data_IF_030459000682
#
_entry.id   IF_030459000682
#
_cell.length_a   1.000
_cell.length_b   1.000
_cell.length_c   1.000
_cell.angle_alpha   90.00
_cell.angle_beta   90.00
_cell.angle_gamma   90.00
#
_symmetry.space_group_name_H-M   'P 1'
#
loop_
_entity.id
_entity.type
_entity.pdbx_description
1 polymer ?
#
# COMPACT_ATOMS: atom_id res chain seq x y z
N UNK A 1 -5.27 2.05 -33.95
CA UNK A 1 -4.99 0.48 -33.09
C UNK A 1 -5.99 0.34 -32.03
N UNK A 2 -5.83 -1.09 -31.63
CA UNK A 2 -7.09 -0.82 -29.86
C UNK A 2 -6.03 -1.14 -29.09
N UNK A 3 -5.61 -0.33 -27.98
CA UNK A 3 -4.77 -0.76 -26.72
C UNK A 3 -5.36 -1.21 -26.34
N UNK A 4 -4.81 -2.66 -25.97
CA UNK A 4 -5.36 -3.84 -24.74
C UNK A 4 -5.29 -3.19 -23.21
N UNK A 5 -6.64 -3.17 -22.86
CA UNK A 5 -6.17 -2.57 -21.33
C UNK A 5 -5.98 -3.81 -19.99
N UNK A 6 -4.62 -3.98 -19.62
CA UNK A 6 -4.55 -4.47 -18.50
C UNK A 6 -4.97 -4.15 -17.28
N UNK A 7 -5.71 -5.40 -16.66
CA UNK A 7 -5.88 -5.61 -15.42
C UNK A 7 -5.07 -5.60 -14.46
N UNK A 8 -5.29 -5.56 -13.28
CA UNK A 8 -4.40 -6.06 -12.23
C UNK A 8 -4.85 -6.13 -11.06
N UNK A 9 -4.99 -6.83 -10.16
CA UNK A 9 -5.60 -7.43 -9.21
C UNK A 9 -4.79 -7.54 -7.82
N UNK A 10 -4.66 -6.96 -6.89
CA UNK A 10 -3.56 -6.92 -6.14
C UNK A 10 -4.16 -6.84 -4.72
N UNK A 11 -3.99 -8.00 -3.80
CA UNK A 11 -5.23 -8.46 -2.17
C UNK A 11 -3.68 -8.61 -1.63
N UNK A 12 -3.94 -8.52 -0.39
CA UNK A 12 -2.79 -8.68 1.05
C UNK A 12 -3.32 -8.61 2.27
N UNK A 13 -2.83 -9.06 2.99
CA UNK A 13 -3.04 -8.83 4.58
C UNK A 13 -1.50 -8.25 5.71
N UNK A 14 -1.89 -7.01 5.73
CA UNK A 14 -1.23 -5.98 6.72
C UNK A 14 -1.05 -5.93 8.09
N UNK A 15 0.29 -6.61 8.47
CA UNK A 15 0.60 -7.05 10.06
C UNK A 15 1.26 -6.11 10.42
N UNK A 16 1.44 -5.93 11.66
CA UNK A 16 2.66 -5.71 12.54
C UNK A 16 3.10 -6.68 13.88
N UNK A 17 4.25 -6.24 14.07
CA UNK A 17 5.00 -7.35 14.96
C UNK A 17 5.06 -5.99 16.32
N UNK A 18 4.32 -6.70 17.52
CA UNK A 18 4.34 -6.07 18.52
C UNK A 18 5.93 -5.60 18.92
N UNK A 19 6.39 -4.67 19.22
CA UNK A 19 7.67 -4.11 19.38
C UNK A 19 7.83 -4.96 21.50
N UNK A 20 7.26 -4.91 22.19
CA UNK A 20 7.02 -5.60 23.29
C UNK A 20 6.68 -6.99 24.01
N UNK A 21 5.55 -7.77 22.76
CA UNK A 21 5.70 -8.88 22.85
C UNK A 21 5.67 -9.70 21.95
N UNK A 22 5.96 -9.71 20.82
CA UNK A 22 6.67 -10.09 19.52
C UNK A 22 5.80 -10.77 19.36
N UNK A 23 4.25 -9.94 19.20
CA UNK A 23 2.57 -10.73 18.32
C UNK A 23 2.52 -10.43 17.40
N UNK A 24 2.03 -10.65 15.83
CA UNK A 24 1.77 -10.00 15.19
C UNK A 24 0.31 -9.98 15.26
N UNK A 25 -0.03 -8.28 14.77
CA UNK A 25 -1.50 -8.01 14.90
C UNK A 25 -2.07 -7.60 13.55
N UNK A 26 -3.15 -7.68 13.06
CA UNK A 26 -3.09 -6.64 11.40
C UNK A 26 -2.88 -5.29 12.15
N UNK A 27 -3.10 -4.54 11.19
CA UNK A 27 -3.10 -2.98 10.77
C UNK A 27 -4.56 -2.66 10.10
N UNK A 28 -5.37 -1.66 10.79
CA UNK A 28 -6.83 -1.13 9.96
C UNK A 28 -6.63 0.00 9.79
N UNK A 29 -7.43 0.63 9.02
CA UNK A 29 -7.35 1.73 8.38
C UNK A 29 -6.12 2.69 7.87
N UNK A 30 -5.22 1.67 7.57
CA UNK A 30 -3.82 1.81 6.58
C UNK A 30 -4.32 2.18 5.46
N UNK A 31 -3.66 3.40 4.53
CA UNK A 31 -3.99 3.68 3.02
C UNK A 31 -3.24 2.41 2.33
N UNK A 32 -3.42 1.91 1.39
CA UNK A 32 -3.17 1.10 0.60
C UNK A 32 -3.35 1.47 -1.06
N UNK A 33 -2.55 2.12 -1.72
CA UNK A 33 -2.60 2.51 -3.14
C UNK A 33 -2.12 1.08 -4.28
N UNK A 34 -3.12 1.13 -5.05
CA UNK A 34 -2.51 0.27 -6.53
C UNK A 34 -1.83 1.35 -7.37
N UNK A 35 -0.86 1.52 -7.73
CA UNK A 35 -0.42 2.89 -8.70
C UNK A 35 0.69 1.67 -10.03
N UNK A 36 0.50 2.63 -10.82
CA UNK A 36 1.17 2.27 -12.47
C UNK A 36 2.47 3.29 -12.30
N UNK A 37 3.01 2.67 -12.70
CA UNK A 37 4.74 3.38 -12.70
C UNK A 37 4.53 4.35 -14.29
N UNK A 38 4.88 5.14 -14.00
CA UNK A 38 4.93 6.24 -14.81
C UNK A 38 7.28 6.30 -14.87
N UNK A 39 7.41 6.08 -15.71
CA UNK A 39 8.86 6.97 -16.24
C UNK A 39 9.08 8.24 -15.85
N UNK A 40 8.37 8.97 -16.89
CA UNK A 40 8.48 10.02 -16.56
C UNK A 40 7.51 10.77 -16.28
N UNK A 41 7.25 11.16 -14.91
CA UNK A 41 6.08 12.00 -14.24
C UNK A 41 5.67 11.26 -13.22
N UNK A 42 4.52 11.73 -12.50
CA UNK A 42 3.80 11.07 -11.64
C UNK A 42 3.37 9.81 -11.53
N UNK A 43 3.38 8.71 -10.65
CA UNK A 43 2.56 7.41 -11.32
C UNK A 43 1.63 7.78 -10.73
N UNK A 44 0.62 7.41 -11.80
CA UNK A 44 -1.04 7.59 -11.70
C UNK A 44 -1.72 6.09 -10.54
N UNK A 45 -2.26 7.31 -9.99
CA UNK A 45 -3.55 6.37 -8.79
C UNK A 45 -4.43 5.43 -9.75
N UNK A 46 -4.48 4.17 -9.74
CA UNK A 46 -5.09 2.65 -10.19
C UNK A 46 -6.28 2.27 -9.55
N UNK A 47 -6.03 2.39 -8.01
CA UNK A 47 -6.93 2.18 -6.74
C UNK A 47 -6.59 2.53 -5.59
N UNK A 48 -7.50 2.96 -4.69
CA UNK A 48 -7.02 3.28 -3.38
C UNK A 48 -8.06 2.71 -2.44
N UNK A 49 -7.79 1.86 -1.53
CA UNK A 49 -8.96 1.96 0.00
C UNK A 49 -7.80 1.96 0.91
N UNK A 50 -8.44 1.75 2.37
CA UNK A 50 -8.05 1.11 4.02
C UNK A 50 -8.14 0.28 4.07
N UNK A 51 -7.57 -0.60 4.92
CA UNK A 51 -7.30 -1.70 5.06
C UNK A 51 -8.61 -2.13 6.05
N UNK A 52 -9.37 -2.87 6.19
CA UNK A 52 -10.25 -3.75 7.00
C UNK A 52 -9.75 -3.55 8.55
N UNK A 53 -10.39 -3.99 9.80
CA UNK A 53 -10.36 -4.39 10.77
C UNK A 53 -9.16 -5.84 10.95
N UNK A 54 -9.42 -6.73 9.91
CA UNK A 54 -8.14 -7.58 9.61
C UNK A 54 -6.86 -7.19 9.04
N UNK A 55 -6.69 -5.85 8.72
CA UNK A 55 -5.55 -5.56 7.79
C UNK A 55 -5.33 -6.29 6.71
N UNK A 56 -6.65 -6.34 6.00
CA UNK A 56 -6.73 -6.60 4.86
C UNK A 56 -7.52 -5.60 3.38
N UNK A 57 -6.70 -6.02 2.13
CA UNK A 57 -6.50 -4.92 1.27
C UNK A 57 -7.34 -5.86 -0.09
N UNK A 58 -8.04 -5.51 -0.92
CA UNK A 58 -8.45 -6.00 -1.93
C UNK A 58 -8.68 -4.96 -2.55
N UNK A 59 -7.72 -4.85 -4.20
CA UNK A 59 -7.80 -3.53 -5.54
C UNK A 59 -7.54 -3.87 -6.00
N UNK A 60 -8.16 -3.39 -7.25
CA UNK A 60 -8.54 -3.76 -8.94
C UNK A 60 -8.40 -2.92 -9.26
N UNK A 61 -7.27 -2.55 -10.59
CA UNK A 61 -6.76 -1.34 -11.54
C UNK A 61 -6.60 -1.79 -12.54
N UNK A 62 -6.49 -0.77 -13.47
CA UNK A 62 -6.29 -0.84 -15.40
C UNK A 62 -5.32 0.17 -15.99
N UNK A 63 -4.54 -0.40 -16.12
CA UNK A 63 -3.92 1.26 -17.20
C UNK A 63 -4.32 0.28 -18.67
N UNK A 64 -3.80 1.40 -19.33
CA UNK A 64 -4.26 1.41 -20.86
C UNK A 64 -3.11 1.94 -21.76
N UNK A 65 -1.35 1.83 -21.15
CA UNK A 65 -0.30 2.67 -21.94
C UNK A 65 0.19 1.55 -22.63
N UNK A 66 1.09 2.26 -23.57
CA UNK A 66 1.51 1.36 -24.81
C UNK A 66 2.89 1.25 -24.35
N UNK A 67 3.33 1.58 -23.78
CA UNK A 67 5.02 0.80 -23.45
C UNK A 67 5.73 0.36 -22.53
N UNK A 68 4.78 0.51 -20.89
CA UNK A 68 5.53 0.01 -19.80
C UNK A 68 4.39 0.19 -18.58
N UNK A 69 3.68 -1.02 -18.82
CA UNK A 69 2.58 -1.47 -17.79
C UNK A 69 2.67 -2.08 -16.37
N UNK A 70 3.24 -1.13 -15.18
CA UNK A 70 4.08 -1.32 -14.25
C UNK A 70 3.03 -1.08 -13.14
N UNK A 71 3.13 -2.30 -12.75
CA UNK A 71 1.98 -1.73 -10.94
C UNK A 71 3.07 -2.19 -9.88
N UNK A 72 3.01 -1.52 -9.04
CA UNK A 72 3.31 -1.42 -7.74
C UNK A 72 2.04 -0.93 -6.38
N UNK A 73 2.17 -1.35 -5.26
CA UNK A 73 1.34 -1.25 -4.22
C UNK A 73 2.07 -0.10 -3.09
N UNK A 74 1.69 0.80 -3.14
CA UNK A 74 2.07 2.01 -2.14
C UNK A 74 1.38 1.86 -0.92
N UNK A 75 2.15 1.57 0.36
CA UNK A 75 1.56 1.47 1.65
C UNK A 75 1.85 3.01 2.31
N UNK A 76 0.65 3.74 2.97
CA UNK A 76 0.94 5.20 3.87
C UNK A 76 0.19 4.72 5.02
N UNK A 77 1.36 4.33 6.14
CA UNK A 77 0.83 4.39 7.58
C UNK A 77 0.96 5.82 8.26
N UNK A 78 -0.48 5.96 8.84
CA UNK A 78 -0.77 6.84 9.90
C UNK A 78 -0.17 6.86 11.00
N UNK A 79 1.01 7.71 11.27
CA UNK A 79 1.83 8.02 12.54
C UNK A 79 1.11 8.28 13.75
N UNK A 80 0.68 7.65 15.07
CA UNK A 80 -0.03 8.37 15.90
C UNK A 80 -1.38 7.35 16.03
N UNK A 81 -1.93 6.60 15.38
CA UNK A 81 -2.69 5.51 15.74
C UNK A 81 -2.05 4.37 17.03
N UNK A 82 -3.13 4.10 17.66
CA UNK A 82 -2.43 3.23 19.17
C UNK A 82 -2.14 2.02 18.38
N UNK A 83 -2.35 1.55 17.34
CA UNK A 83 -2.33 0.41 16.57
C UNK A 83 -1.22 0.25 16.06
N UNK A 84 -0.71 1.75 15.66
CA UNK A 84 0.86 1.69 14.90
C UNK A 84 1.73 1.91 15.62
N UNK A 85 1.24 2.70 17.13
CA UNK A 85 2.64 2.76 18.25
C UNK A 85 3.00 1.13 18.90
N UNK A 86 2.73 0.25 18.81
CA UNK A 86 2.88 -0.83 19.69
C UNK A 86 3.90 -1.68 18.24
N UNK A 87 4.42 -0.89 17.18
CA UNK A 87 5.10 -1.48 15.69
C UNK A 87 6.07 -1.49 16.51
N UNK A 88 7.27 -2.86 15.81
CA UNK A 88 8.34 -2.59 16.09
C UNK A 88 9.60 -1.59 15.32
N UNK A 89 8.99 -1.72 13.88
CA UNK A 89 9.36 -1.16 12.97
C UNK A 89 8.72 0.37 13.16
N UNK A 90 8.55 0.92 13.88
CA UNK A 90 7.58 2.54 13.89
C UNK A 90 8.19 2.95 13.82
N UNK A 91 9.62 3.78 14.23
CA UNK A 91 10.69 4.35 14.21
C UNK A 91 11.33 4.52 12.70
N UNK A 92 11.48 3.30 12.03
CA UNK A 92 11.50 3.16 10.39
C UNK A 92 9.91 3.88 9.51
N UNK A 93 9.30 3.43 9.32
CA UNK A 93 7.82 3.52 9.04
C UNK A 93 7.79 5.18 9.38
N UNK A 94 7.50 5.98 10.94
CA UNK A 94 7.15 6.93 10.51
C UNK A 94 8.28 8.01 10.81
N UNK A 95 9.86 7.79 10.77
CA UNK A 95 10.77 8.83 10.45
C UNK A 95 11.12 9.20 8.90
N UNK A 96 10.65 8.31 8.27
CA UNK A 96 10.43 8.47 6.76
C UNK A 96 9.10 9.45 6.49
N UNK A 97 8.84 10.60 6.35
CA UNK A 97 7.47 11.56 6.03
C UNK A 97 7.09 11.45 4.72
N UNK A 98 7.92 10.45 3.86
CA UNK A 98 7.14 10.14 2.53
C UNK A 98 6.60 9.19 2.52
N UNK A 99 6.78 7.58 3.57
CA UNK A 99 6.32 6.62 3.43
C UNK A 99 7.17 5.66 2.41
N UNK A 100 7.72 6.38 1.23
CA UNK A 100 8.61 5.54 0.25
C UNK A 100 9.11 4.27 1.07
N UNK A 101 9.15 3.67 0.18
CA UNK A 101 9.75 2.00 0.38
C UNK A 101 10.08 1.28 -0.67
#
# INVERSE_FOLDING_TARGET
LQIPTLQVHATGNIRCTNNKTGGRYPLENVKVRLMEYDKVGAHDVEGEMLTNKRGEFDLTGSSKEWWDDRFFVWIEFPCGLESTDACAEKEIMCKNPKCTY
#
